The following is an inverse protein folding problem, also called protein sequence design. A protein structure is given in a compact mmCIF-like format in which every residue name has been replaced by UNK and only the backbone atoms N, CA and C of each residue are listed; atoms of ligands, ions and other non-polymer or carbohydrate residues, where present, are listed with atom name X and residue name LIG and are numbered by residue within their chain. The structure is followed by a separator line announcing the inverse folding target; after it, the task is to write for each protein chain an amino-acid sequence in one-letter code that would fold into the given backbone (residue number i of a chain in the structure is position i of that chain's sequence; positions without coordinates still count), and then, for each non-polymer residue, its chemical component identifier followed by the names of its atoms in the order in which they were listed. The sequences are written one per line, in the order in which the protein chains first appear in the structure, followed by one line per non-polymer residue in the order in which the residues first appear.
data_IF_604851090404
#
_entry.id   IF_604851090404
#
_cell.length_a   1.000
_cell.length_b   1.000
_cell.length_c   1.000
_cell.angle_alpha   90.00
_cell.angle_beta   90.00
_cell.angle_gamma   90.00
#
_symmetry.space_group_name_H-M   'P 1'
#
loop_
_entity.id
_entity.type
_entity.pdbx_description
1 polymer ?
#
# COMPACT_ATOMS: atom_id res chain seq x y z
N UNK A 1 -21.93 2.09 -1.75
CA UNK A 1 -20.28 2.14 -0.87
C UNK A 1 -19.85 2.80 -1.86
N UNK A 2 -18.90 4.10 -1.88
CA UNK A 2 -17.81 4.70 -3.19
C UNK A 2 -16.58 3.88 -2.70
N UNK A 3 -16.54 3.34 -3.94
CA UNK A 3 -15.19 2.03 -4.38
C UNK A 3 -13.99 2.64 -4.09
N UNK A 4 -14.41 4.33 -4.16
CA UNK A 4 -12.86 5.33 -4.20
C UNK A 4 -12.58 6.12 -2.80
N UNK A 5 -13.36 5.37 -1.65
CA UNK A 5 -13.29 5.56 -0.18
C UNK A 5 -11.94 4.91 -0.02
N UNK A 6 -10.74 5.94 0.65
CA UNK A 6 -9.65 5.46 0.92
C UNK A 6 -9.42 4.07 1.61
N UNK A 7 -10.69 3.69 2.91
CA UNK A 7 -10.36 2.67 3.67
C UNK A 7 -10.59 1.21 2.78
N UNK A 8 -11.45 1.75 2.34
CA UNK A 8 -12.29 0.37 1.44
C UNK A 8 -10.98 -0.15 0.51
N UNK A 9 -11.00 0.99 -0.22
CA UNK A 9 -9.55 1.13 -1.42
C UNK A 9 -8.42 0.46 -0.82
N UNK A 10 -7.75 0.76 0.24
CA UNK A 10 -6.39 0.39 0.76
C UNK A 10 -6.43 -1.25 1.10
N UNK A 11 -8.10 -1.35 1.92
CA UNK A 11 -8.41 -3.17 2.06
C UNK A 11 -8.52 -3.78 0.35
N UNK A 12 -8.87 -3.34 -0.07
CA UNK A 12 -9.00 -3.73 -1.54
C UNK A 12 -7.63 -4.46 -2.20
N UNK A 13 -6.57 -3.45 -1.96
CA UNK A 13 -5.28 -3.40 -2.56
C UNK A 13 -4.51 -4.21 -1.70
N UNK A 14 -4.68 -4.30 -0.58
CA UNK A 14 -4.19 -5.65 0.68
C UNK A 14 -4.45 -7.11 0.04
N UNK A 15 -5.61 -7.19 -0.58
CA UNK A 15 -6.92 -8.12 -0.85
C UNK A 15 -5.58 -8.66 -1.97
N UNK A 16 -5.19 -7.59 -3.08
CA UNK A 16 -4.91 -8.03 -4.46
C UNK A 16 -2.94 -8.41 -3.99
N UNK A 17 -2.86 -7.65 -3.02
CA UNK A 17 -1.56 -7.96 -2.61
C UNK A 17 -1.28 -9.37 -2.14
N UNK A 18 -1.83 -9.61 -1.01
CA UNK A 18 -2.10 -11.11 -0.88
C UNK A 18 -1.70 -12.19 -1.49
N UNK A 19 -2.94 -11.63 -2.68
CA UNK A 19 -2.97 -12.93 -3.74
C UNK A 19 -1.57 -12.99 -4.49
N UNK A 20 -1.20 -11.90 -5.02
CA UNK A 20 -0.06 -11.87 -5.79
C UNK A 20 1.44 -12.31 -5.04
N UNK A 21 1.00 -11.87 -3.36
CA UNK A 21 2.41 -12.58 -2.96
C UNK A 21 2.23 -14.08 -3.10
N UNK A 22 1.14 -14.69 -2.80
CA UNK A 22 1.22 -15.74 -2.94
C UNK A 22 1.60 -16.71 -4.45
N UNK A 23 1.29 -16.13 -5.40
CA UNK A 23 1.56 -16.53 -6.67
C UNK A 23 3.25 -16.48 -6.87
N UNK A 24 3.85 -15.84 -5.75
CA UNK A 24 5.30 -15.74 -6.18
C UNK A 24 5.95 -17.26 -5.34
N UNK A 25 5.39 -17.70 -4.24
CA UNK A 25 5.73 -18.29 -3.35
C UNK A 25 6.64 -19.55 -3.58
N UNK A 26 6.23 -20.32 -4.44
CA UNK A 26 6.46 -21.24 -5.81
C UNK A 26 7.46 -20.91 -5.96
N UNK A 27 8.20 -19.96 -5.80
CA UNK A 27 10.11 -19.85 -6.42
C UNK A 27 10.64 -19.81 -5.33
N UNK A 28 12.02 -19.77 -5.10
CA UNK A 28 12.74 -19.00 -4.05
C UNK A 28 12.77 -17.83 -3.96
N UNK A 29 13.41 -17.56 -5.10
CA UNK A 29 13.66 -15.50 -4.71
C UNK A 29 11.75 -14.95 -4.27
N UNK A 30 10.97 -15.58 -5.07
CA UNK A 30 9.93 -15.10 -4.89
C UNK A 30 9.19 -15.06 -3.50
N UNK A 31 9.66 -16.38 -2.39
CA UNK A 31 9.23 -16.13 -1.67
C UNK A 31 9.61 -15.11 -0.48
N UNK A 32 11.23 -14.55 -0.51
CA UNK A 32 11.39 -13.33 0.07
C UNK A 32 10.89 -11.97 -0.55
N UNK A 33 10.72 -11.69 -1.96
CA UNK A 33 9.52 -11.03 -2.19
C UNK A 33 8.21 -11.19 -1.79
N UNK A 34 7.61 -12.12 -1.52
CA UNK A 34 6.10 -12.84 -1.28
C UNK A 34 6.09 -11.79 0.26
N UNK A 35 7.31 -12.81 0.87
CA UNK A 35 7.07 -12.17 2.51
C UNK A 35 7.09 -10.73 2.81
N UNK A 36 7.95 -9.71 2.07
CA UNK A 36 8.01 -8.07 2.17
C UNK A 36 6.78 -7.26 1.54
N UNK A 37 6.81 -8.01 0.49
CA UNK A 37 5.53 -7.25 -0.21
C UNK A 37 4.15 -7.46 0.45
N UNK A 38 3.74 -9.00 1.02
CA UNK A 38 2.28 -9.08 1.84
C UNK A 38 2.96 -8.17 3.05
N UNK A 39 3.74 -8.24 4.03
CA UNK A 39 3.76 -7.37 4.70
C UNK A 39 3.85 -5.74 4.50
N UNK A 40 4.15 -5.31 3.94
CA UNK A 40 4.20 -3.77 3.40
C UNK A 40 3.03 -3.02 2.76
N UNK A 41 2.13 -3.91 1.82
CA UNK A 41 0.84 -3.74 1.79
C UNK A 41 -0.47 -3.77 2.50
N UNK A 42 -0.04 -5.36 3.05
CA UNK A 42 -1.13 -4.93 4.34
C UNK A 42 -0.98 -3.96 5.31
N UNK A 43 0.26 -3.03 5.40
CA UNK A 43 0.44 -2.21 6.37
C UNK A 43 0.06 -1.11 5.54
N UNK A 44 -0.19 -0.81 4.29
CA UNK A 44 -1.16 0.03 3.94
C UNK A 44 -2.10 0.40 3.93
N UNK A 45 -3.07 -0.63 4.69
CA UNK A 45 -4.14 -0.34 4.50
C UNK A 45 -4.50 -0.66 6.52
N UNK A 46 -3.48 -1.37 7.46
CA UNK A 46 -3.49 -1.12 8.69
C UNK A 46 -3.26 0.04 9.15
N UNK A 47 -1.94 1.23 8.67
CA UNK A 47 -1.38 2.12 9.13
C UNK A 47 -2.68 3.28 8.81
N UNK A 48 -3.12 2.81 7.31
CA UNK A 48 -4.82 4.32 7.18
C UNK A 48 -5.77 3.50 8.30
N UNK A 49 -5.79 2.59 9.13
CA UNK A 49 -6.71 2.69 9.54
C UNK A 49 -6.95 3.25 10.91
N UNK A 50 -5.46 2.82 11.53
CA UNK A 50 -4.69 3.74 12.68
C UNK A 50 -5.00 5.29 12.11
N UNK A 51 -4.46 5.98 11.08
CA UNK A 51 -4.79 7.05 11.20
C UNK A 51 -5.84 7.54 11.21
N UNK A 52 -7.53 6.80 10.79
CA UNK A 52 -8.60 7.43 11.15
C UNK A 52 -9.34 7.28 12.62
N UNK A 53 -8.07 7.08 13.39
CA UNK A 53 -8.47 7.11 15.00
C UNK A 53 -7.08 7.92 15.69
N UNK A 54 -6.69 8.51 14.59
CA UNK A 54 -5.82 9.85 15.05
C UNK A 54 -6.46 10.68 16.21
N UNK A 55 -5.39 11.26 17.30
CA UNK A 55 -5.87 11.86 18.71
C UNK A 55 -5.26 13.41 17.94
N UNK A 56 -4.65 13.49 17.31
CA UNK A 56 -4.44 15.17 17.35
C UNK A 56 -3.97 15.10 16.16
N UNK A 57 -3.84 16.41 14.73
CA UNK A 57 -3.56 16.83 13.57
C UNK A 57 -1.93 15.73 13.33
N UNK A 58 -0.86 16.32 14.22
CA UNK A 58 -0.22 15.55 14.44
C UNK A 58 0.41 13.90 13.96
N UNK A 59 -0.57 13.48 15.29
CA UNK A 59 -0.47 11.91 14.86
C UNK A 59 -1.31 11.24 13.81
N UNK A 60 -2.22 12.42 13.54
CA UNK A 60 -2.63 11.71 11.89
C UNK A 60 -1.83 11.79 10.83
N UNK A 61 -0.50 13.13 10.68
CA UNK A 61 0.08 13.18 9.63
C UNK A 61 1.47 12.48 9.75
N UNK A 62 1.54 11.71 10.89
CA UNK A 62 2.89 10.51 11.32
C UNK A 62 2.16 9.58 10.92
N UNK A 63 0.99 8.70 10.93
CA UNK A 63 0.42 7.69 10.16
C UNK A 63 -0.02 7.58 9.05
N UNK A 64 -0.48 8.86 8.49
CA UNK A 64 -0.73 8.72 6.83
C UNK A 64 1.08 8.92 6.31
N UNK A 65 2.07 9.30 6.84
CA UNK A 65 3.77 9.48 6.17
C UNK A 65 4.10 7.89 6.58
N UNK A 66 3.58 7.01 7.36
CA UNK A 66 3.52 5.44 7.11
C UNK A 66 3.29 5.07 6.45
N UNK A 67 1.73 5.13 6.02
CA UNK A 67 1.00 5.07 5.06
C UNK A 67 1.61 4.95 3.36
N UNK A 68 2.17 6.37 3.34
CA UNK A 68 3.41 6.63 2.10
C UNK A 68 4.56 6.20 2.17
N UNK A 69 4.97 5.68 3.46
CA UNK A 69 6.50 4.72 2.86
C UNK A 69 6.10 3.24 2.69
N UNK A 70 4.95 2.91 3.36
CA UNK A 70 4.82 1.55 2.78
C UNK A 70 4.21 1.29 1.53
N UNK A 71 3.01 2.12 1.37
CA UNK A 71 3.08 2.00 -0.04
C UNK A 71 4.07 2.58 -1.08
N UNK A 72 5.45 3.08 -1.04
CA UNK A 72 6.89 3.39 -1.84
C UNK A 72 7.02 2.08 -1.90
N UNK A 73 7.29 1.34 -0.44
CA UNK A 73 8.01 0.28 -0.46
C UNK A 73 7.42 -0.84 -1.05
N UNK A 74 6.06 -0.92 -1.52
CA UNK A 74 5.33 -1.90 -2.17
C UNK A 74 5.49 -1.87 -3.06
N UNK A 75 5.50 -0.76 -3.93
CA UNK A 75 6.03 -0.40 -5.54
C UNK A 75 7.00 -0.71 -5.50
N UNK A 76 8.11 -0.66 -4.99
CA UNK A 76 9.61 -1.09 -4.99
C UNK A 76 9.42 -2.70 -4.91
N UNK A 77 8.69 -3.61 -4.22
CA UNK A 77 8.99 -4.81 -4.73
C UNK A 77 8.17 -5.33 -5.94
N UNK A 78 7.30 -4.40 -6.23
CA UNK A 78 6.78 -4.94 -7.22
C UNK A 78 7.42 -4.49 -8.38
N UNK A 79 8.47 -3.49 -8.74
CA UNK A 79 9.30 -3.19 -9.21
C UNK A 79 10.49 -4.25 -9.43
N UNK A 80 10.46 -4.45 -8.01
CA UNK A 80 11.85 -5.76 -8.21
C UNK A 80 11.51 -7.26 -9.08
N UNK A 81 10.05 -7.58 -8.56
CA UNK A 81 9.26 -9.00 -9.52
C UNK A 81 9.90 -8.32 -10.80
N UNK A 82 9.33 -7.13 -11.40
CA UNK A 82 8.89 -7.11 -13.06
C UNK A 82 10.35 -7.40 -13.59
N UNK A 83 11.47 -6.53 -13.23
CA UNK A 83 12.72 -6.77 -12.98
C UNK A 83 13.75 -8.22 -13.17
N UNK A 84 12.52 -8.63 -12.26
CA UNK A 84 13.33 -10.30 -12.07
C UNK A 84 12.62 -10.87 -12.64
N UNK A 85 11.94 -10.83 -13.43
CA UNK A 85 10.64 -11.42 -14.67
C UNK A 85 9.80 -12.94 -13.73
N UNK A 86 9.68 -12.59 -12.39
CA UNK A 86 8.74 -13.72 -11.79
C UNK A 86 7.17 -13.08 -11.93
N UNK A 87 6.49 -12.80 -12.33
CA UNK A 87 5.02 -12.61 -12.70
C UNK A 87 4.88 -12.10 -14.00
N UNK A 88 3.54 -11.72 -14.20
CA UNK A 88 3.06 -11.08 -15.26
C UNK A 88 3.37 -9.86 -15.54
N UNK A 89 4.01 -8.88 -16.42
CA UNK A 89 4.02 -7.60 -16.64
C UNK A 89 2.51 -7.08 -16.82
N UNK A 90 1.78 -7.67 -17.54
CA UNK A 90 0.27 -7.33 -17.33
C UNK A 90 -0.40 -7.00 -15.39
N UNK A 91 -0.13 -7.86 -15.16
CA UNK A 91 -0.60 -8.15 -13.50
C UNK A 91 0.10 -7.07 -12.37
N UNK A 92 0.94 -6.94 -12.97
CA UNK A 92 2.33 -6.08 -12.21
C UNK A 92 1.81 -4.64 -12.72
N UNK A 93 1.68 -4.50 -13.51
CA UNK A 93 1.55 -3.16 -14.31
C UNK A 93 -0.20 -2.68 -13.55
N UNK A 94 -0.87 -3.15 -13.66
CA UNK A 94 -2.42 -2.92 -12.64
C UNK A 94 -2.00 -2.57 -11.34
N UNK A 95 -1.20 -3.44 -10.72
CA UNK A 95 -1.08 -3.41 -8.66
C UNK A 95 0.16 -1.89 -8.91
N UNK A 96 0.94 -1.65 -9.69
CA UNK A 96 1.61 -0.72 -9.41
C UNK A 96 0.69 0.09 -9.85
N UNK A 97 0.10 0.61 -10.63
CA UNK A 97 -0.80 1.61 -11.07
C UNK A 97 -1.92 2.29 -9.83
N UNK A 98 -2.32 1.08 -9.20
CA UNK A 98 -3.01 1.36 -8.14
C UNK A 98 -2.49 2.10 -7.04
N UNK A 99 -1.10 1.34 -7.03
CA UNK A 99 0.06 1.59 -5.72
C UNK A 99 0.58 3.18 -5.81
N UNK A 100 0.25 3.77 -7.32
CA UNK A 100 0.83 4.64 -7.37
C UNK A 100 -0.42 5.76 -7.24
N UNK A 101 -1.88 5.56 -7.65
CA UNK A 101 -2.89 6.51 -7.42
C UNK A 101 -2.90 7.09 -5.44
N UNK A 102 -2.96 5.53 -5.03
CA UNK A 102 -2.91 5.70 -3.97
C UNK A 102 -1.70 6.46 -2.93
N UNK A 103 -0.52 6.45 -3.27
CA UNK A 103 0.67 7.26 -3.00
C UNK A 103 -0.11 8.69 -3.18
N UNK A 104 -0.67 9.27 -4.14
CA UNK A 104 -1.00 11.15 -4.74
C UNK A 104 -2.48 10.64 -3.78
N UNK A 105 -3.49 9.98 -3.40
CA UNK A 105 -3.99 10.09 -2.61
C UNK A 105 -3.87 10.69 -1.24
N UNK A 106 -2.95 9.84 -0.65
CA UNK A 106 -2.70 9.97 0.57
C UNK A 106 -1.17 11.22 0.69
N UNK A 107 -0.90 11.40 -0.26
CA UNK A 107 0.26 12.96 0.06
C UNK A 107 -0.66 14.11 -0.65
N UNK A 108 -1.95 13.86 -1.17
CA UNK A 108 -2.79 14.67 -0.53
C UNK A 108 -3.56 15.15 0.37
N UNK A 109 -3.91 13.73 0.51
CA UNK A 109 -4.24 13.81 2.53
C UNK A 109 -3.73 14.47 3.51
N UNK A 110 -2.42 13.86 3.37
CA UNK A 110 -1.06 14.33 4.06
C UNK A 110 -0.65 16.20 3.85
N UNK A 111 -1.16 16.72 2.91
CA UNK A 111 -1.16 18.28 3.08
C UNK A 111 -2.12 18.64 3.11
N UNK A 112 -3.17 18.09 2.77
CA UNK A 112 -4.95 18.86 3.34
C UNK A 112 -5.26 18.38 4.83
N UNK A 113 -4.52 17.50 5.49
CA UNK A 113 -4.72 17.32 6.99
C UNK A 113 -5.88 18.08 7.64
N UNK A 114 -6.61 17.44 8.19
CA UNK A 114 -7.83 18.09 9.05
C UNK A 114 -7.46 18.86 10.07
N UNK A 115 -7.32 19.93 10.70
CA UNK A 115 -6.91 20.81 11.81
C UNK A 115 -8.08 20.44 12.95
N UNK A 116 -7.09 18.99 13.63
CA UNK A 116 -7.37 18.77 14.69
C UNK A 116 -7.45 19.34 16.10
N UNK A 117 -8.42 19.93 16.44
CA UNK A 117 -8.27 20.56 17.61
C UNK A 117 -8.19 19.58 19.19
N UNK A 118 -6.83 19.80 19.65
CA UNK A 118 -6.31 18.83 20.53
C UNK A 118 -6.23 19.69 21.70
#
# INVERSE_FOLDING_TARGET
MNPFEPKERTMQFAVRILKFADALRGKPSGRTIANQVARSGTSVAANYRAALRAKSRADFINKITTVLEEADETTFWIELTELAGLHSAKRLGALRTEAEELTKIFNATRMTAPNHKS
#
